data_IF_337926174158
#
_entry.id   IF_337926174158
#
_cell.length_a   1.000
_cell.length_b   1.000
_cell.length_c   1.000
_cell.angle_alpha   90.00
_cell.angle_beta   90.00
_cell.angle_gamma   90.00
#
_symmetry.space_group_name_H-M   'P 1'
#
loop_
_entity.id
_entity.type
_entity.pdbx_description
1 polymer ?
#
# COMPACT_ATOMS: atom_id res chain seq x y z
N UNK A 1 11.02 9.70 -30.23
CA UNK A 1 10.06 11.17 -29.40
C UNK A 1 8.47 10.30 -29.06
N UNK A 2 8.22 10.05 -28.24
CA UNK A 2 6.81 9.66 -27.93
C UNK A 2 5.94 10.72 -27.13
N UNK A 3 5.03 11.10 -27.95
CA UNK A 3 3.98 11.54 -27.34
C UNK A 3 3.43 11.50 -26.13
N UNK A 4 3.23 12.18 -24.92
CA UNK A 4 2.33 11.75 -23.61
C UNK A 4 1.26 12.21 -24.07
N UNK A 5 -0.03 11.50 -24.53
CA UNK A 5 -1.12 11.70 -24.57
C UNK A 5 -2.01 12.40 -22.83
N UNK A 6 -1.72 13.52 -22.41
CA UNK A 6 -2.89 13.51 -21.03
C UNK A 6 -4.22 13.05 -21.18
N UNK A 7 -4.55 11.46 -20.87
CA UNK A 7 -5.67 11.35 -20.62
C UNK A 7 -6.43 11.69 -19.44
N UNK A 8 -8.06 12.00 -18.95
CA UNK A 8 -8.56 12.54 -18.04
C UNK A 8 -8.25 11.15 -16.99
N UNK A 9 -8.63 11.91 -15.81
CA UNK A 9 -8.75 10.83 -14.64
C UNK A 9 -9.90 9.90 -14.71
N UNK A 10 -9.96 8.41 -14.69
CA UNK A 10 -11.42 8.36 -14.47
C UNK A 10 -12.14 8.10 -13.21
N UNK A 11 -13.44 8.45 -13.78
CA UNK A 11 -14.68 8.26 -12.87
C UNK A 11 -14.40 7.43 -11.47
N UNK A 12 -15.28 7.11 -10.76
CA UNK A 12 -15.43 6.23 -9.21
C UNK A 12 -16.26 5.06 -10.54
N UNK A 13 -15.59 4.16 -10.29
CA UNK A 13 -15.86 3.14 -11.70
C UNK A 13 -15.90 1.68 -10.33
N UNK A 14 -17.26 0.86 -9.92
CA UNK A 14 -16.95 -0.31 -9.42
C UNK A 14 -15.85 -1.24 -10.35
N UNK A 15 -15.01 -2.07 -9.74
CA UNK A 15 -13.88 -2.53 -10.51
C UNK A 15 -14.53 -4.02 -11.29
N UNK A 16 -13.93 -4.41 -12.43
CA UNK A 16 -14.80 -5.39 -13.31
C UNK A 16 -15.61 -6.06 -13.17
N UNK A 17 -16.44 -6.40 -13.12
CA UNK A 17 -17.09 -7.65 -12.84
C UNK A 17 -16.71 -8.90 -13.38
N UNK A 18 -15.99 -9.88 -13.41
CA UNK A 18 -15.19 -10.41 -13.91
C UNK A 18 -16.18 -11.41 -15.26
N UNK A 19 -15.98 -11.01 -16.90
CA UNK A 19 -16.52 -11.15 -17.72
C UNK A 19 -15.54 -12.58 -18.45
N UNK A 20 -15.85 -13.74 -18.11
CA UNK A 20 -15.12 -15.35 -18.57
C UNK A 20 -15.96 -15.44 -19.92
N UNK A 21 -14.80 -15.02 -20.58
CA UNK A 21 -14.57 -15.31 -22.31
C UNK A 21 -13.98 -16.64 -22.30
N UNK A 22 -14.66 -17.98 -22.45
CA UNK A 22 -14.41 -19.14 -23.33
C UNK A 22 -13.42 -19.80 -22.40
N UNK A 23 -13.61 -21.29 -22.35
CA UNK A 23 -12.72 -21.93 -22.82
C UNK A 23 -11.74 -22.87 -22.23
N UNK A 24 -11.13 -22.44 -20.68
CA UNK A 24 -10.01 -22.75 -20.18
C UNK A 24 -10.25 -22.20 -18.94
N UNK A 25 -10.95 -22.54 -17.72
CA UNK A 25 -11.01 -22.24 -16.15
C UNK A 25 -10.11 -21.61 -15.75
N UNK A 26 -9.70 -20.46 -15.33
CA UNK A 26 -8.46 -20.15 -15.11
C UNK A 26 -7.66 -18.84 -15.39
N UNK A 27 -6.61 -18.12 -14.72
CA UNK A 27 -5.55 -16.48 -15.38
C UNK A 27 -4.51 -17.24 -16.00
N UNK A 28 -4.17 -17.07 -17.08
CA UNK A 28 -2.94 -17.34 -17.69
C UNK A 28 -1.89 -16.91 -16.67
N UNK A 29 -1.51 -17.24 -15.67
CA UNK A 29 -0.35 -16.64 -14.97
C UNK A 29 -0.38 -17.75 -14.01
N UNK A 30 0.82 -17.54 -13.58
CA UNK A 30 1.75 -18.55 -12.21
C UNK A 30 1.08 -18.14 -10.91
N UNK A 31 0.81 -19.01 -10.19
CA UNK A 31 0.14 -19.35 -9.21
C UNK A 31 1.35 -18.72 -7.91
N UNK A 32 0.58 -17.77 -6.57
CA UNK A 32 0.92 -17.04 -5.96
C UNK A 32 0.95 -17.63 -4.49
N UNK A 33 1.47 -17.76 -3.33
CA UNK A 33 1.26 -18.32 -2.18
C UNK A 33 0.89 -17.10 -1.49
N UNK A 34 -0.42 -17.54 -0.74
CA UNK A 34 -1.07 -16.48 0.51
C UNK A 34 -0.02 -15.83 1.12
N UNK A 35 -0.39 -14.78 1.39
CA UNK A 35 0.57 -14.05 2.37
C UNK A 35 -0.53 -13.07 3.80
N UNK A 36 0.24 -12.59 4.20
CA UNK A 36 0.05 -11.56 5.33
C UNK A 36 0.25 -10.28 5.04
N UNK A 37 -0.52 -9.35 5.45
CA UNK A 37 -0.10 -8.11 5.23
C UNK A 37 0.13 -7.58 6.86
N UNK A 38 1.61 -6.80 6.52
CA UNK A 38 2.27 -6.43 7.83
C UNK A 38 2.49 -4.44 8.14
N UNK A 39 2.02 -3.90 9.37
CA UNK A 39 2.45 -2.67 9.16
C UNK A 39 3.57 -2.45 10.31
N UNK A 40 4.73 -1.76 9.80
CA UNK A 40 5.62 -1.44 11.23
C UNK A 40 5.26 0.24 11.12
N UNK A 41 5.60 0.59 12.39
CA UNK A 41 5.31 2.07 12.88
C UNK A 41 6.22 3.13 12.07
N UNK A 42 7.86 2.30 11.31
CA UNK A 42 8.36 3.37 10.52
C UNK A 42 8.30 3.23 9.19
N UNK A 43 7.18 2.74 8.58
CA UNK A 43 7.60 2.00 6.97
C UNK A 43 5.92 3.36 6.69
N UNK A 44 6.30 4.29 6.56
CA UNK A 44 4.99 5.23 5.48
C UNK A 44 5.58 6.01 4.50
N UNK A 45 4.24 5.77 4.00
CA UNK A 45 4.20 6.73 2.46
C UNK A 45 3.46 7.89 3.04
N UNK A 46 3.39 8.89 1.87
CA UNK A 46 2.75 10.16 1.70
C UNK A 46 2.41 10.12 0.48
N UNK A 47 1.57 10.98 0.16
CA UNK A 47 0.89 11.65 -1.10
C UNK A 47 1.17 13.04 -1.44
N UNK A 48 0.37 13.69 -2.71
CA UNK A 48 1.07 14.63 -3.01
C UNK A 48 0.15 16.31 -2.36
N UNK A 49 -0.53 15.78 -1.18
CA UNK A 49 -1.37 16.34 -0.76
C UNK A 49 -0.69 16.62 0.95
N UNK A 50 0.76 16.02 0.74
CA UNK A 50 1.56 15.63 2.47
C UNK A 50 0.60 15.08 3.53
N UNK A 51 -0.35 14.00 3.08
CA UNK A 51 -1.17 13.03 4.14
C UNK A 51 -0.28 11.59 3.82
N UNK A 52 0.38 11.52 5.70
CA UNK A 52 1.04 10.10 5.81
C UNK A 52 -0.09 8.73 5.53
N UNK A 53 0.41 7.88 5.46
CA UNK A 53 -0.05 6.30 5.38
C UNK A 53 0.59 5.29 5.57
N UNK A 54 0.33 3.99 6.35
CA UNK A 54 0.92 3.03 6.14
C UNK A 54 1.39 2.09 4.86
N UNK A 55 2.93 2.00 4.75
CA UNK A 55 3.25 0.91 4.06
C UNK A 55 3.01 0.05 4.38
N UNK A 56 2.21 -0.91 3.41
CA UNK A 56 1.77 -2.33 4.08
C UNK A 56 3.21 -3.43 3.72
N UNK A 57 3.37 -4.45 3.81
CA UNK A 57 4.16 -5.22 3.28
C UNK A 57 3.68 -7.16 3.50
N UNK A 58 4.59 -7.55 2.67
CA UNK A 58 3.86 -8.69 2.33
C UNK A 58 4.50 -10.04 2.81
N UNK A 59 4.08 -10.53 4.35
CA UNK A 59 3.99 -12.03 4.49
C UNK A 59 4.13 -12.82 3.91
N UNK A 60 4.67 -13.90 2.82
CA UNK A 60 4.19 -14.69 2.20
C UNK A 60 4.47 -15.93 2.87
N UNK A 61 3.32 -16.84 2.42
CA UNK A 61 2.78 -18.23 3.64
C UNK A 61 3.68 -19.43 2.50
N UNK A 62 4.97 -19.37 2.38
CA UNK A 62 5.52 -20.20 1.59
C UNK A 62 6.74 -21.18 2.09
N UNK A 63 6.30 -22.57 2.13
CA UNK A 63 7.13 -23.41 2.44
C UNK A 63 9.09 -23.09 2.52
N UNK A 64 9.58 -22.86 3.49
CA UNK A 64 10.73 -22.66 3.22
C UNK A 64 11.92 -20.99 2.61
N UNK A 65 10.34 -20.30 2.93
CA UNK A 65 10.81 -19.08 3.04
C UNK A 65 10.43 -17.98 4.32
N UNK A 66 10.95 -17.24 5.00
CA UNK A 66 10.68 -16.57 5.80
C UNK A 66 10.66 -17.20 7.26
N UNK A 67 10.96 -18.25 7.14
CA UNK A 67 10.87 -19.08 8.58
C UNK A 67 9.80 -19.76 8.63
N UNK A 68 8.60 -19.92 7.54
CA UNK A 68 7.56 -20.80 7.04
C UNK A 68 8.17 -22.26 7.44
N UNK A 69 7.90 -23.05 7.88
CA UNK A 69 7.56 -24.65 8.12
C UNK A 69 7.75 -25.69 6.80
N UNK A 70 8.11 -26.73 6.99
CA UNK A 70 7.73 -27.64 5.48
C UNK A 70 6.14 -28.14 5.38
N UNK A 71 5.63 -27.43 6.19
CA UNK A 71 3.87 -27.99 6.93
C UNK A 71 3.01 -26.54 6.32
N UNK A 72 3.64 -25.49 5.91
CA UNK A 72 3.31 -24.06 6.07
C UNK A 72 2.61 -23.67 7.35
N UNK A 73 3.15 -24.49 8.56
CA UNK A 73 3.14 -23.31 9.63
C UNK A 73 3.90 -21.70 9.72
N UNK A 74 3.09 -20.60 9.50
CA UNK A 74 3.41 -19.27 9.96
C UNK A 74 4.21 -18.74 11.43
N UNK A 75 3.73 -19.96 12.60
CA UNK A 75 4.08 -19.52 13.65
C UNK A 75 5.38 -18.63 13.96
N UNK A 76 6.56 -19.19 13.59
CA UNK A 76 7.76 -18.83 13.78
C UNK A 76 8.04 -17.82 12.83
N UNK A 77 7.21 -17.75 11.57
CA UNK A 77 7.39 -16.30 10.32
C UNK A 77 7.22 -14.84 11.58
N UNK A 78 5.76 -15.26 12.09
CA UNK A 78 5.21 -14.15 12.69
C UNK A 78 5.36 -13.79 13.86
N UNK A 79 5.94 -14.56 14.78
CA UNK A 79 7.20 -14.29 16.19
C UNK A 79 8.11 -13.58 15.60
N UNK A 80 9.17 -13.94 14.33
CA UNK A 80 10.31 -12.85 14.19
C UNK A 80 10.08 -11.76 13.72
N UNK A 81 8.86 -11.23 12.78
CA UNK A 81 8.14 -10.18 11.82
C UNK A 81 7.78 -9.55 13.31
N UNK A 82 6.97 -9.70 14.32
CA UNK A 82 6.98 -9.05 15.30
C UNK A 82 7.88 -8.90 16.72
N UNK A 83 8.83 -10.06 16.56
CA UNK A 83 9.95 -8.88 17.36
C UNK A 83 11.34 -8.00 16.43
N UNK A 84 10.53 -7.72 15.25
CA UNK A 84 11.07 -6.79 14.35
C UNK A 84 10.44 -5.39 14.40
N UNK A 85 8.81 -5.39 15.18
CA UNK A 85 8.22 -4.89 15.53
C UNK A 85 7.35 -4.84 14.20
N UNK A 86 7.23 -5.44 13.37
CA UNK A 86 6.01 -5.22 12.50
C UNK A 86 4.62 -6.04 13.06
N UNK A 87 3.47 -5.60 13.02
CA UNK A 87 2.26 -5.89 13.09
C UNK A 87 1.49 -6.90 12.35
N UNK A 88 0.91 -7.93 12.17
CA UNK A 88 -0.02 -8.35 11.43
C UNK A 88 -1.06 -7.82 11.33
N UNK A 89 -1.37 -7.51 9.77
CA UNK A 89 -2.53 -7.18 9.97
C UNK A 89 -3.76 -8.40 10.34
N UNK A 90 -4.72 -8.40 10.67
CA UNK A 90 -5.83 -9.17 10.33
C UNK A 90 -6.38 -9.44 9.53
N UNK A 91 -7.16 -10.76 9.27
CA UNK A 91 -7.72 -10.83 7.37
C UNK A 91 -8.87 -10.04 7.31
N UNK A 92 -9.97 -10.13 8.20
CA UNK A 92 -10.82 -9.67 9.19
C UNK A 92 -11.12 -8.06 9.52
N UNK A 93 -10.25 -7.69 9.32
CA UNK A 93 -9.58 -6.06 9.38
C UNK A 93 -10.37 -5.33 8.16
N UNK A 94 -10.30 -6.23 7.14
CA UNK A 94 -10.81 -5.52 5.74
C UNK A 94 -12.88 -5.93 6.19
N UNK A 95 -13.50 -4.77 6.59
CA UNK A 95 -14.51 -5.35 6.62
C UNK A 95 -15.57 -5.54 5.05
N UNK A 96 -16.86 -5.94 5.07
CA UNK A 96 -17.69 -6.09 3.72
C UNK A 96 -17.40 -4.40 2.97
N UNK A 97 -17.69 -3.37 3.90
CA UNK A 97 -18.43 -2.01 3.33
C UNK A 97 -16.45 -1.46 3.00
N UNK A 98 -15.31 -1.93 3.49
CA UNK A 98 -13.78 -1.55 3.45
C UNK A 98 -13.75 -1.91 1.52
N UNK A 99 -14.59 -3.15 1.18
CA UNK A 99 -13.46 -3.90 -0.10
C UNK A 99 -14.46 -3.78 -1.28
N UNK A 100 -14.25 -3.11 -2.20
CA UNK A 100 -14.95 -3.26 -3.83
C UNK A 100 -15.93 -3.96 -3.86
N UNK A 101 -15.76 -5.17 -3.80
CA UNK A 101 -16.77 -6.91 -3.72
C UNK A 101 -17.52 -6.91 -2.76
N UNK A 102 -17.36 -5.84 -1.61
CA UNK A 102 -18.64 -6.19 -0.56
C UNK A 102 -18.17 -7.21 0.21
N UNK A 103 -16.78 -8.46 0.40
CA UNK A 103 -16.80 -9.69 0.83
C UNK A 103 -16.09 -8.99 2.13
N UNK A 104 -16.07 -9.76 3.47
CA UNK A 104 -14.68 -9.13 4.46
C UNK A 104 -13.57 -9.56 3.95
N UNK A 105 -12.18 -9.46 4.50
CA UNK A 105 -11.37 -10.25 4.19
C UNK A 105 -10.51 -9.04 3.38
N UNK A 106 -9.10 -9.18 3.15
CA UNK A 106 -8.17 -8.10 2.23
C UNK A 106 -7.66 -9.16 1.33
N UNK A 107 -7.68 -10.38 1.70
CA UNK A 107 -7.42 -11.19 0.58
C UNK A 107 -8.24 -12.22 -0.49
N UNK A 108 -7.86 -12.11 -1.76
CA UNK A 108 -8.55 -12.47 -3.03
C UNK A 108 -7.72 -13.84 -3.54
N UNK A 109 -8.06 -15.02 -3.47
CA UNK A 109 -7.67 -16.18 -4.24
C UNK A 109 -8.23 -15.86 -6.31
N UNK A 110 -7.91 -15.87 -7.09
CA UNK A 110 -8.00 -16.58 -8.07
C UNK A 110 -7.54 -17.71 -9.21
N UNK A 111 -8.24 -18.55 -9.50
CA UNK A 111 -7.52 -19.76 -10.11
C UNK A 111 -6.56 -19.20 -11.17
N UNK A 112 -5.61 -20.18 -11.24
CA UNK A 112 -4.65 -20.18 -12.65
C UNK A 112 -4.84 -21.95 -13.35
N UNK A 113 -4.54 -21.03 -14.86
CA UNK A 113 -4.57 -22.30 -15.64
C UNK A 113 -3.62 -23.30 -15.40
N UNK A 114 -2.24 -23.15 -14.95
CA UNK A 114 -1.33 -23.70 -14.57
C UNK A 114 -1.30 -24.40 -13.12
N UNK A 115 -2.74 -24.47 -12.55
CA UNK A 115 -3.22 -25.57 -11.14
C UNK A 115 -2.80 -24.04 -10.21
N UNK A 116 -3.25 -24.40 -8.97
CA UNK A 116 -3.20 -23.34 -8.19
C UNK A 116 -4.05 -22.20 -7.92
N UNK A 117 -3.84 -21.24 -6.76
CA UNK A 117 -4.11 -19.89 -7.14
C UNK A 117 -2.97 -18.87 -6.75
N UNK A 118 -3.85 -17.53 -7.65
CA UNK A 118 -2.94 -16.26 -7.07
C UNK A 118 -3.44 -15.33 -6.40
N UNK A 119 -2.88 -14.91 -5.31
CA UNK A 119 -3.55 -14.36 -3.90
C UNK A 119 -2.99 -13.25 -4.48
N UNK A 120 -3.91 -12.18 -4.53
CA UNK A 120 -3.53 -10.62 -4.39
C UNK A 120 -4.71 -10.21 -3.23
N UNK A 121 -4.48 -8.70 -3.33
CA UNK A 121 -5.69 -7.96 -2.56
C UNK A 121 -7.16 -7.77 -2.74
N UNK A 122 -7.95 -7.36 -2.05
CA UNK A 122 -9.43 -7.16 -2.46
C UNK A 122 -9.34 -5.98 -3.52
N UNK A 123 -8.53 -5.14 -3.65
CA UNK A 123 -8.21 -4.20 -4.55
C UNK A 123 -7.75 -4.06 -5.37
N UNK A 124 -7.38 -5.44 -6.15
CA UNK A 124 -6.54 -5.63 -7.15
C UNK A 124 -7.49 -6.98 -7.94
N UNK A 125 -7.60 -6.32 -8.67
CA UNK A 125 -9.04 -7.86 -10.00
C UNK A 125 -7.99 -7.58 -11.29
N UNK A 126 -8.06 -8.98 -11.78
CA UNK A 126 -7.64 -9.05 -12.94
C UNK A 126 -8.20 -9.03 -14.00
N UNK A 127 -8.40 -8.87 -15.13
CA UNK A 127 -8.71 -8.69 -16.53
C UNK A 127 -8.05 -9.56 -17.69
N UNK A 128 -8.44 -10.42 -18.07
CA UNK A 128 -7.86 -11.06 -19.29
C UNK A 128 -8.20 -11.42 -20.82
N UNK A 129 -6.99 -10.56 -21.37
CA UNK A 129 -6.98 -9.71 -22.85
C UNK A 129 -6.24 -10.46 -23.90
N UNK A 130 -6.99 -11.50 -24.38
CA UNK A 130 -6.20 -12.90 -25.03
C UNK A 130 -5.99 -13.55 -24.03
N UNK A 131 -4.02 -13.57 -23.92
CA UNK A 131 -3.44 -14.99 -23.30
C UNK A 131 -2.90 -13.90 -22.20
N UNK A 132 -3.10 -12.48 -21.66
CA UNK A 132 -2.47 -11.77 -20.89
C UNK A 132 -2.81 -11.20 -19.77
N UNK A 133 -2.96 -11.33 -18.81
CA UNK A 133 -3.43 -11.22 -17.24
C UNK A 133 -3.09 -9.68 -17.17
N UNK A 134 -3.72 -8.29 -17.30
CA UNK A 134 -3.71 -7.37 -17.08
C UNK A 134 -4.07 -6.65 -15.14
N UNK A 135 -3.15 -5.89 -14.07
CA UNK A 135 -4.39 -5.91 -13.39
C UNK A 135 -4.56 -4.71 -12.91
N UNK A 136 -5.81 -4.70 -12.88
CA UNK A 136 -6.36 -3.17 -12.08
C UNK A 136 -6.38 -3.06 -10.54
N UNK A 137 -6.08 -1.78 -10.21
CA UNK A 137 -5.90 -1.61 -8.61
C UNK A 137 -6.63 -0.45 -8.31
N UNK A 138 -8.19 -0.86 -7.40
CA UNK A 138 -8.50 0.70 -6.91
C UNK A 138 -7.83 1.00 -5.74
N UNK A 139 -6.86 2.31 -6.30
CA UNK A 139 -5.94 2.44 -5.46
C UNK A 139 -6.66 3.73 -4.37
N UNK A 140 -8.03 4.49 -4.58
CA UNK A 140 -8.49 4.73 -3.76
C UNK A 140 -9.22 4.31 -2.77
N UNK A 141 -9.47 3.03 -3.05
CA UNK A 141 -10.40 2.32 -2.46
C UNK A 141 -9.24 1.68 -1.20
N UNK A 142 -8.32 1.42 -1.28
CA UNK A 142 -6.98 0.87 -0.69
C UNK A 142 -6.98 1.61 0.18
N UNK A 143 -6.43 3.34 -0.48
CA UNK A 143 -6.00 4.29 0.46
C UNK A 143 -7.14 4.67 1.54
N UNK A 144 -8.17 4.45 1.20
CA UNK A 144 -9.86 4.59 2.11
C UNK A 144 -9.47 3.66 3.32
N UNK A 145 -9.22 2.10 2.70
CA UNK A 145 -8.86 1.19 3.93
C UNK A 145 -7.57 1.33 4.82
N UNK A 146 -6.49 2.01 4.09
CA UNK A 146 -5.33 2.10 5.02
C UNK A 146 -5.77 3.13 6.13
N UNK A 147 -6.66 4.10 5.25
CA UNK A 147 -7.35 5.31 6.32
C UNK A 147 -7.85 4.84 7.70
N UNK A 148 -8.87 3.96 7.20
CA UNK A 148 -9.90 3.27 8.35
C UNK A 148 -8.45 1.89 9.14
N UNK A 149 -7.63 1.78 8.96
CA UNK A 149 -7.16 0.72 9.55
C UNK A 149 -6.77 1.45 10.63
N UNK A 150 -5.78 2.71 10.46
CA UNK A 150 -5.58 3.94 11.26
C UNK A 150 -6.31 4.12 12.25
N UNK A 151 -7.57 4.70 12.04
CA UNK A 151 -8.78 4.81 12.55
C UNK A 151 -9.13 4.54 13.50
N UNK A 152 -9.07 2.85 12.82
CA UNK A 152 -10.02 1.71 14.48
C UNK A 152 -8.71 1.58 14.66
N UNK A 153 -7.39 1.72 14.72
CA UNK A 153 -6.34 1.12 15.66
C UNK A 153 -5.59 -0.21 15.72
N UNK A 154 -6.11 -0.34 14.39
CA UNK A 154 -5.50 -1.84 14.01
C UNK A 154 -4.12 -1.43 13.58
N UNK A 155 -3.61 -0.23 12.58
CA UNK A 155 -2.57 0.27 12.54
C UNK A 155 -2.44 1.51 13.37
N UNK A 156 -1.05 1.41 14.47
CA UNK A 156 -1.03 2.48 14.73
C UNK A 156 -0.65 3.94 14.17
N UNK A 157 -0.69 4.97 14.43
CA UNK A 157 -0.09 6.38 14.15
C UNK A 157 1.64 6.82 14.02
N UNK A 158 1.60 7.24 12.90
CA UNK A 158 3.33 7.59 12.76
C UNK A 158 3.78 7.68 13.75
N UNK A 159 5.24 7.24 14.42
CA UNK A 159 5.91 7.56 15.18
C UNK A 159 6.15 8.85 14.92
N UNK A 160 6.82 10.43 15.74
CA UNK A 160 6.77 11.86 15.63
C UNK A 160 8.31 11.79 14.52
N UNK A 161 9.33 10.82 15.11
CA UNK A 161 10.18 11.23 14.42
C UNK A 161 10.08 10.78 13.11
N UNK A 162 9.58 10.05 12.04
CA UNK A 162 9.32 9.56 11.00
C UNK A 162 8.95 11.05 10.17
N UNK A 163 7.82 11.43 11.33
CA UNK A 163 6.76 12.57 10.64
C UNK A 163 8.05 13.80 10.52
N UNK A 164 8.68 14.08 11.74
CA UNK A 164 10.19 14.71 11.67
C UNK A 164 11.14 15.01 10.14
N UNK A 165 11.23 13.16 9.99
CA UNK A 165 12.58 12.94 9.29
C UNK A 165 11.72 13.79 7.77
N UNK A 166 10.54 13.04 7.97
CA UNK A 166 9.61 13.26 6.54
C UNK A 166 9.67 15.14 6.32
N UNK A 167 9.31 15.66 7.43
CA UNK A 167 9.39 17.09 7.14
C UNK A 167 10.73 17.91 6.41
N UNK A 168 11.92 17.43 7.54
CA UNK A 168 13.26 17.52 6.98
C UNK A 168 13.77 17.29 5.18
N UNK A 169 13.32 16.21 5.02
CA UNK A 169 13.33 15.59 4.13
C UNK A 169 12.48 16.66 2.63
N UNK A 170 11.05 16.81 3.01
CA UNK A 170 10.26 17.80 2.09
C UNK A 170 10.90 19.55 1.93
N UNK A 171 11.76 19.47 3.41
CA UNK A 171 12.56 20.89 2.85
C UNK A 171 14.03 20.60 2.37
N UNK A 172 14.61 20.17 2.72
CA UNK A 172 15.69 20.17 1.62
C UNK A 172 15.39 20.16 0.36
N UNK A 173 14.23 18.91 0.01
CA UNK A 173 13.89 19.30 -1.63
C UNK A 173 13.42 20.51 -2.16
N UNK A 174 13.15 21.36 -0.84
CA UNK A 174 12.00 22.55 -0.95
C UNK A 174 13.30 23.58 -1.58
N UNK A 175 14.50 23.12 -0.84
CA UNK A 175 15.48 24.60 -1.01
C UNK A 175 16.50 23.94 -1.94
N UNK A 176 16.60 22.63 -2.47
CA UNK A 176 16.94 22.76 -3.71
C UNK A 176 16.33 23.05 -4.89
N UNK A 177 14.55 22.58 -4.68
CA UNK A 177 14.24 23.08 -6.19
C UNK A 177 14.20 24.35 -6.36
N UNK A 178 14.08 25.46 -5.35
CA UNK A 178 14.07 26.86 -5.15
C UNK A 178 15.29 27.38 -5.53
N UNK A 179 16.53 27.16 -5.31
CA UNK A 179 17.82 27.25 -6.05
C UNK A 179 17.58 27.30 -7.41
N UNK A 180 17.22 25.80 -7.98
CA UNK A 180 17.55 25.87 -9.35
C UNK A 180 16.02 26.33 -10.10
N UNK A 181 15.22 27.07 -9.02
CA UNK A 181 13.50 27.63 -9.71
C UNK A 181 13.81 28.68 -10.69
N UNK A 182 15.22 29.92 -10.89
CA UNK A 182 15.47 30.71 -11.52
C UNK A 182 15.99 30.34 -12.73
N UNK A 183 16.09 29.18 -13.21
CA UNK A 183 16.46 28.25 -14.43
C UNK A 183 16.20 27.34 -15.10
N UNK A 184 15.29 27.19 -14.38
CA UNK A 184 13.96 25.90 -14.63
C UNK A 184 12.65 26.07 -14.49
N UNK A 185 11.95 25.84 -15.41
CA UNK A 185 10.01 26.12 -14.92
C UNK A 185 9.77 25.00 -14.65
N UNK A 186 10.79 23.72 -14.93
CA UNK A 186 9.98 23.12 -14.18
C UNK A 186 9.94 22.80 -12.58
N UNK A 187 11.51 23.31 -12.34
CA UNK A 187 11.71 23.24 -11.01
C UNK A 187 10.65 24.31 -10.29
N UNK A 188 10.51 25.28 -10.89
CA UNK A 188 9.40 26.32 -10.48
C UNK A 188 7.73 25.72 -9.59
N UNK A 189 7.54 25.02 -11.07
CA UNK A 189 6.41 24.49 -10.46
C UNK A 189 6.49 23.14 -9.42
N UNK A 190 7.76 22.12 -8.99
CA UNK A 190 7.60 21.35 -8.06
C UNK A 190 8.07 22.10 -7.04
N UNK A 191 8.34 23.29 -6.98
CA UNK A 191 8.58 24.70 -5.39
C UNK A 191 6.65 24.57 -5.03
N UNK A 192 5.79 24.73 -5.90
CA UNK A 192 4.40 25.03 -5.33
C UNK A 192 4.02 23.52 -4.81
N UNK A 193 4.03 22.13 -5.69
CA UNK A 193 4.05 20.84 -4.74
C UNK A 193 4.93 20.71 -3.67
N UNK A 194 5.95 20.93 -3.78
CA UNK A 194 6.85 20.60 -2.24
C UNK A 194 6.25 21.68 -1.60
N UNK A 195 5.52 22.90 -1.42
CA UNK A 195 4.95 23.83 -0.60
C UNK A 195 3.75 22.57 0.02
N UNK A 196 2.99 22.40 -0.90
CA UNK A 196 1.93 22.00 -0.56
C UNK A 196 1.99 20.42 0.24
N UNK A 197 2.55 19.85 -0.27
CA UNK A 197 2.70 18.92 0.71
C UNK A 197 3.56 19.08 1.73
N UNK A 198 4.45 20.13 2.34
CA UNK A 198 5.63 20.06 3.36
C UNK A 198 4.04 21.31 4.33
N UNK A 199 2.95 21.75 3.98
CA UNK A 199 2.12 22.35 4.88
C UNK A 199 0.83 21.05 5.10
N UNK A 200 0.51 20.47 4.37
CA UNK A 200 -0.56 19.19 4.87
C UNK A 200 0.25 18.16 5.54
N UNK A 201 1.53 18.18 5.29
CA UNK A 201 2.26 16.89 6.40
C UNK A 201 2.61 17.84 7.71
N UNK A 202 2.65 19.15 8.17
CA UNK A 202 2.47 20.17 8.96
C UNK A 202 0.98 19.96 9.72
N UNK A 203 0.02 20.12 9.11
CA UNK A 203 -1.61 19.97 9.39
C UNK A 203 -1.71 18.55 9.82
N UNK A 204 -1.07 17.39 9.49
CA UNK A 204 -0.98 15.93 9.81
C UNK A 204 -0.51 16.04 10.77
N UNK A 205 1.05 16.60 11.71
CA UNK A 205 1.30 16.56 12.26
C UNK A 205 0.45 17.13 13.36
N UNK A 206 0.16 18.46 13.27
CA UNK A 206 -1.06 19.26 14.18
C UNK A 206 -1.97 18.24 14.91
N UNK A 207 -2.78 17.41 13.68
CA UNK A 207 -3.71 16.65 13.88
C UNK A 207 -3.30 15.29 14.97
N UNK A 208 -1.95 14.99 15.61
CA UNK A 208 -1.53 14.13 16.51
C UNK A 208 -1.02 12.92 15.84
N UNK A 209 0.62 13.35 16.12
CA UNK A 209 1.14 11.72 15.67
C UNK A 209 0.87 10.88 17.29
N UNK A 210 1.68 9.68 17.51
CA UNK A 210 1.87 8.94 18.69
C UNK A 210 3.08 9.22 19.24
N UNK A 211 3.00 9.80 20.88
CA UNK A 211 4.01 10.15 21.75
C UNK A 211 5.34 9.18 21.44
N UNK A 212 6.47 10.24 21.59
CA UNK A 212 7.43 9.09 21.44
C UNK A 212 8.33 8.47 22.49
N UNK A 213 7.78 7.39 23.03
CA UNK A 213 8.17 6.74 24.09
C UNK A 213 9.20 5.82 23.79
N UNK A 214 10.24 6.59 23.99
CA UNK A 214 11.75 6.04 24.11
C UNK A 214 11.65 4.81 24.89
N UNK A 215 11.92 3.72 24.08
CA UNK A 215 12.54 2.91 24.77
C UNK A 215 14.02 2.78 25.72
N UNK A 216 14.10 2.61 26.51
CA UNK A 216 14.97 2.00 27.53
C UNK A 216 16.00 1.49 27.14
N UNK A 217 17.27 1.81 27.10
CA UNK A 217 18.47 0.74 26.46
C UNK A 217 18.54 -0.15 27.54
N UNK A 218 18.74 -1.17 27.00
CA UNK A 218 19.13 -2.59 27.63
C UNK A 218 20.42 -2.63 27.88
#
# INVERSE_FOLDING_TARGET
>A
MPIISHGAAPSTGALPVMQSYGGNQGLPTDPSPEFFLRAHPFSWNMDGDGNLFPCLDRLWKMPGLNNVDEFGDTSMAEAISSKEGWKTIPLEAAEAGDTPDGRPGYLRGYPTRRGGMVWVTAWESPEVLADRVVWHSDQAGYRKWLDALVTRGVVARPHTSVVEEKIQELVSQLQQAQSQAAFSPPAAARVDGLRTQLDGLKAFAAGGAAPATRSPKK
#
